data_IF_032314731884
#
_entry.id   IF_032314731884
#
_cell.length_a   1.000
_cell.length_b   1.000
_cell.length_c   1.000
_cell.angle_alpha   90.00
_cell.angle_beta   90.00
_cell.angle_gamma   90.00
#
_symmetry.space_group_name_H-M   'P 1'
#
loop_
_entity.id
_entity.type
_entity.pdbx_description
1 polymer ?
#
# COMPACT_ATOMS: atom_id res chain seq x y z
N UNK A 1 -10.71 -1.63 -22.56
CA UNK A 1 -10.70 -1.43 -23.95
C UNK A 1 -11.39 -2.91 -24.36
N UNK A 2 -11.12 -4.05 -23.81
CA UNK A 2 -12.16 -4.79 -24.64
C UNK A 2 -13.33 -5.46 -24.33
N UNK A 3 -13.74 -4.76 -22.83
CA UNK A 3 -15.09 -5.02 -22.73
C UNK A 3 -15.92 -3.64 -23.61
N UNK A 4 -15.16 -2.61 -24.04
CA UNK A 4 -15.92 -1.28 -24.65
C UNK A 4 -15.78 -1.57 -26.19
N UNK A 5 -15.11 -2.70 -26.78
CA UNK A 5 -14.95 -3.00 -27.84
C UNK A 5 -16.47 -3.84 -27.66
N UNK A 6 -16.40 -5.18 -27.41
CA UNK A 6 -17.71 -5.69 -27.06
C UNK A 6 -18.60 -5.19 -26.97
N UNK A 7 -18.87 -3.59 -25.76
CA UNK A 7 -20.04 -2.82 -25.64
C UNK A 7 -20.19 -2.16 -27.07
N UNK A 8 -19.85 -1.97 -27.71
CA UNK A 8 -20.19 -1.46 -29.29
C UNK A 8 -20.13 -2.36 -30.20
N UNK A 9 -20.27 -3.63 -30.18
CA UNK A 9 -20.87 -4.75 -31.16
C UNK A 9 -19.85 -4.84 -31.54
N UNK A 10 -18.66 -4.34 -32.27
CA UNK A 10 -17.45 -5.20 -32.51
C UNK A 10 -16.95 -6.77 -33.01
N UNK A 11 -17.45 -7.44 -33.58
CA UNK A 11 -17.34 -8.74 -34.03
C UNK A 11 -16.07 -9.02 -33.63
N UNK A 12 -14.99 -8.28 -33.90
CA UNK A 12 -13.82 -8.28 -33.03
C UNK A 12 -13.87 -9.05 -31.50
N UNK A 13 -14.50 -8.42 -30.47
CA UNK A 13 -14.83 -8.75 -29.37
C UNK A 13 -15.01 -10.25 -29.27
N UNK A 14 -15.84 -11.14 -30.50
CA UNK A 14 -15.86 -12.77 -30.01
C UNK A 14 -14.74 -13.40 -30.60
N UNK A 15 -13.72 -12.71 -30.61
CA UNK A 15 -12.00 -13.63 -30.46
C UNK A 15 -11.47 -13.21 -29.32
N UNK A 16 -12.00 -12.50 -28.93
CA UNK A 16 -11.50 -12.44 -27.35
C UNK A 16 -12.03 -13.35 -26.18
N UNK A 17 -10.94 -14.22 -25.86
CA UNK A 17 -11.76 -15.52 -24.81
C UNK A 17 -12.72 -14.76 -24.21
N UNK A 18 -13.77 -15.90 -23.84
CA UNK A 18 -15.00 -15.26 -22.67
C UNK A 18 -14.60 -15.93 -21.50
N UNK A 19 -13.87 -16.98 -21.67
CA UNK A 19 -12.99 -17.82 -19.84
C UNK A 19 -11.97 -17.00 -19.36
N UNK A 20 -12.28 -16.64 -18.02
CA UNK A 20 -11.12 -16.09 -17.22
C UNK A 20 -9.65 -16.86 -17.55
N UNK A 21 -9.72 -17.83 -17.60
CA UNK A 21 -9.17 -18.86 -17.58
C UNK A 21 -7.48 -18.96 -19.35
N UNK A 22 -8.51 -18.34 -19.88
CA UNK A 22 -7.40 -17.90 -21.15
C UNK A 22 -7.02 -16.54 -20.85
N UNK A 23 -7.93 -15.43 -20.30
CA UNK A 23 -7.97 -14.02 -20.33
C UNK A 23 -6.43 -14.16 -19.24
N UNK A 24 -6.22 -14.41 -18.25
CA UNK A 24 -5.11 -14.23 -17.38
C UNK A 24 -3.59 -14.71 -18.10
N UNK A 25 -3.38 -15.53 -18.99
CA UNK A 25 -2.40 -16.04 -19.80
C UNK A 25 -1.96 -14.69 -20.41
N UNK A 26 -3.31 -14.10 -21.08
CA UNK A 26 -3.01 -13.15 -21.89
C UNK A 26 -2.62 -11.69 -21.41
N UNK A 27 -3.38 -11.61 -20.19
CA UNK A 27 -2.75 -10.03 -19.54
C UNK A 27 -1.60 -10.44 -18.96
N UNK A 28 -0.72 -11.50 -18.55
CA UNK A 28 0.29 -11.82 -18.38
C UNK A 28 1.37 -11.19 -19.63
N UNK A 29 1.22 -12.26 -20.48
CA UNK A 29 1.93 -11.98 -21.67
C UNK A 29 2.19 -10.34 -22.15
N UNK A 30 0.87 -9.71 -22.06
CA UNK A 30 1.07 -8.24 -22.39
C UNK A 30 1.83 -7.28 -21.91
N UNK A 31 1.80 -8.35 -20.23
CA UNK A 31 2.46 -7.07 -19.01
C UNK A 31 3.81 -7.68 -18.66
N UNK A 32 4.40 -8.59 -18.78
CA UNK A 32 5.34 -9.10 -19.10
C UNK A 32 6.64 -8.94 -20.09
N UNK A 33 5.33 -8.19 -21.29
CA UNK A 33 6.28 -7.88 -22.91
C UNK A 33 7.01 -6.87 -22.84
N UNK A 34 8.34 -7.15 -23.20
CA UNK A 34 9.50 -6.19 -23.80
C UNK A 34 8.61 -4.90 -23.83
N UNK A 35 7.51 -4.66 -24.77
CA UNK A 35 7.33 -3.36 -24.23
C UNK A 35 6.77 -2.32 -23.53
N UNK A 36 6.00 -3.28 -22.66
CA UNK A 36 5.50 -2.88 -21.15
C UNK A 36 6.42 -2.69 -20.45
N UNK A 37 7.40 -3.48 -20.33
CA UNK A 37 8.70 -3.63 -19.39
C UNK A 37 9.74 -2.34 -19.89
N UNK A 38 9.71 -2.01 -20.93
CA UNK A 38 10.78 -0.95 -21.36
C UNK A 38 9.67 0.56 -21.18
N UNK A 39 8.64 0.71 -21.21
CA UNK A 39 7.83 1.50 -20.88
C UNK A 39 7.72 2.05 -19.03
N UNK A 40 7.84 0.24 -18.43
CA UNK A 40 7.56 1.15 -17.06
C UNK A 40 9.01 1.53 -16.15
N UNK A 41 10.21 0.82 -17.20
CA UNK A 41 11.62 1.23 -16.91
C UNK A 41 11.91 2.88 -17.45
N UNK A 42 11.24 3.33 -18.43
CA UNK A 42 11.17 4.89 -18.86
C UNK A 42 10.47 5.67 -17.98
N UNK A 43 9.20 5.50 -17.09
CA UNK A 43 8.87 5.87 -16.62
C UNK A 43 9.73 5.92 -14.79
N UNK A 44 9.89 4.96 -14.27
CA UNK A 44 11.04 4.61 -13.24
C UNK A 44 12.14 5.84 -13.34
N UNK A 45 12.87 5.88 -14.67
CA UNK A 45 14.10 6.53 -15.09
C UNK A 45 13.52 8.06 -14.96
N UNK A 46 12.12 8.46 -15.27
CA UNK A 46 12.03 9.77 -15.60
C UNK A 46 11.75 10.32 -13.82
N UNK A 47 10.81 9.61 -13.11
CA UNK A 47 10.74 9.61 -11.61
C UNK A 47 12.50 10.17 -10.75
N UNK A 48 13.74 8.87 -11.26
CA UNK A 48 14.62 9.29 -11.26
C UNK A 48 15.09 10.59 -11.21
N UNK A 49 15.42 10.39 -12.45
CA UNK A 49 15.42 12.11 -13.26
C UNK A 49 14.64 13.03 -12.24
N UNK A 50 13.64 13.66 -12.21
CA UNK A 50 13.33 14.17 -11.01
C UNK A 50 13.00 14.25 -9.96
N UNK A 51 13.91 13.32 -9.73
CA UNK A 51 14.41 13.17 -7.92
C UNK A 51 12.78 12.81 -7.08
N UNK A 52 11.95 12.01 -7.57
CA UNK A 52 10.49 11.38 -7.45
C UNK A 52 10.90 10.56 -5.58
N UNK A 53 11.82 10.08 -5.74
CA UNK A 53 12.37 9.08 -4.74
C UNK A 53 13.26 9.61 -3.88
N UNK A 54 13.05 11.25 -3.68
CA UNK A 54 13.99 11.83 -2.62
C UNK A 54 12.88 11.82 -1.01
N UNK A 55 11.98 11.40 -0.89
CA UNK A 55 11.05 11.33 -0.05
C UNK A 55 10.53 10.08 -0.48
N UNK A 56 10.34 9.34 0.27
CA UNK A 56 9.17 7.71 0.50
C UNK A 56 8.58 7.93 1.44
N UNK A 57 7.04 7.64 1.17
CA UNK A 57 5.78 6.99 2.25
C UNK A 57 5.32 5.53 1.82
N UNK A 58 5.96 4.78 2.99
CA UNK A 58 6.05 3.57 3.57
C UNK A 58 4.30 3.33 4.25
N UNK A 59 3.36 2.24 3.55
CA UNK A 59 2.32 1.87 4.46
C UNK A 59 2.16 0.56 3.67
N UNK A 60 1.14 -0.03 4.89
CA UNK A 60 0.75 -1.07 3.92
C UNK A 60 -0.67 -1.62 4.17
N UNK A 61 -1.27 -2.46 3.12
CA UNK A 61 -2.60 -3.01 3.93
C UNK A 61 -3.03 -4.60 3.31
N UNK A 62 -4.11 -4.94 4.09
CA UNK A 62 -4.46 -6.15 4.14
C UNK A 62 -5.52 -6.68 3.40
N UNK A 63 -6.45 -5.71 3.18
CA UNK A 63 -7.93 -6.38 2.95
C UNK A 63 -7.87 -6.76 1.35
N UNK A 64 -7.13 -6.82 0.22
CA UNK A 64 -7.02 -7.30 -0.82
C UNK A 64 -6.28 -8.42 -0.80
N UNK A 65 -5.07 -8.84 0.38
CA UNK A 65 -4.89 -10.27 0.88
C UNK A 65 -5.91 -11.32 1.36
N UNK A 66 -7.11 -10.69 2.41
CA UNK A 66 -8.04 -11.42 2.83
C UNK A 66 -8.82 -12.96 2.05
N UNK A 67 -8.27 -12.58 0.56
CA UNK A 67 -9.17 -13.53 -0.49
C UNK A 67 -8.29 -14.09 -1.09
N UNK A 68 -6.94 -14.32 -0.28
CA UNK A 68 -6.30 -15.44 -1.50
C UNK A 68 -6.29 -16.90 -0.70
N UNK A 69 -6.50 -17.90 -1.89
CA UNK A 69 -7.03 -19.24 -1.69
C UNK A 69 -5.51 -19.50 -0.61
N UNK A 70 -5.64 -20.70 -0.21
CA UNK A 70 -4.99 -21.54 0.67
C UNK A 70 -4.00 -21.01 1.63
N UNK A 71 -4.16 -19.63 2.24
CA UNK A 71 -3.32 -19.18 3.30
C UNK A 71 -4.83 -18.85 4.34
N UNK A 72 -4.97 -18.94 5.71
CA UNK A 72 -5.69 -18.73 6.75
C UNK A 72 -5.37 -17.42 7.30
N UNK A 73 -6.80 -17.33 8.18
CA UNK A 73 -6.81 -15.70 8.34
C UNK A 73 -5.44 -15.42 9.08
N UNK A 74 -5.38 -13.98 9.27
CA UNK A 74 -3.94 -13.59 9.69
C UNK A 74 -4.07 -13.57 11.40
N UNK A 75 -5.68 -13.46 11.56
CA UNK A 75 -5.96 -13.83 13.46
C UNK A 75 -5.79 -14.80 13.42
N UNK A 76 -5.78 -16.09 12.86
CA UNK A 76 -5.76 -17.15 13.32
C UNK A 76 -4.82 -17.67 14.34
N UNK A 77 -4.88 -18.22 15.05
CA UNK A 77 -3.59 -19.18 16.00
C UNK A 77 -2.75 -19.51 14.74
N UNK A 78 -1.32 -19.39 15.24
CA UNK A 78 0.09 -19.73 14.26
C UNK A 78 0.06 -20.98 14.16
N UNK A 79 -0.30 -22.23 14.36
CA UNK A 79 -0.64 -23.58 14.39
C UNK A 79 -1.46 -23.42 13.34
N UNK A 80 -2.62 -22.92 13.23
CA UNK A 80 -3.71 -23.25 12.32
C UNK A 80 -2.84 -22.31 11.17
N UNK A 81 -2.22 -21.22 11.01
CA UNK A 81 -1.83 -20.45 9.26
C UNK A 81 -0.86 -21.09 9.28
N UNK A 82 0.15 -21.71 9.92
CA UNK A 82 1.41 -22.72 9.24
C UNK A 82 0.57 -24.56 8.86
N UNK A 83 -0.60 -24.69 9.25
CA UNK A 83 -1.33 -25.69 8.54
C UNK A 83 -1.98 -25.61 7.20
N UNK A 84 -2.08 -24.00 6.68
CA UNK A 84 -2.50 -24.00 5.91
C UNK A 84 -1.48 -24.04 4.73
N UNK A 85 -2.26 -24.41 3.53
CA UNK A 85 -1.25 -24.53 2.01
C UNK A 85 -0.19 -23.76 1.99
N UNK A 86 -0.65 -22.71 2.11
CA UNK A 86 0.53 -21.26 2.57
C UNK A 86 0.60 -21.34 3.87
N UNK A 87 1.68 -21.36 4.48
CA UNK A 87 2.40 -21.18 5.85
C UNK A 87 2.52 -19.63 5.90
N UNK A 88 3.01 -19.24 6.96
CA UNK A 88 2.86 -18.08 7.51
C UNK A 88 4.47 -17.42 6.62
N UNK A 89 5.41 -18.39 5.92
CA UNK A 89 6.26 -17.89 5.20
C UNK A 89 6.39 -17.28 3.76
N UNK A 90 5.07 -18.12 3.24
CA UNK A 90 4.93 -18.28 2.05
C UNK A 90 3.58 -17.51 1.88
N UNK A 91 3.01 -17.06 2.65
CA UNK A 91 1.70 -16.10 2.69
C UNK A 91 1.60 -15.11 2.29
N UNK A 92 1.08 -13.97 1.55
CA UNK A 92 0.71 -12.94 1.06
C UNK A 92 -0.04 -11.89 1.72
N UNK A 93 0.32 -11.57 2.86
CA UNK A 93 -0.80 -11.22 3.63
C UNK A 93 -0.70 -9.29 4.12
N UNK A 94 0.01 -8.82 3.11
CA UNK A 94 -0.23 -7.64 2.72
C UNK A 94 0.23 -7.05 1.66
N UNK A 95 -0.11 -5.46 0.96
CA UNK A 95 0.21 -5.14 0.28
C UNK A 95 0.99 -3.81 0.79
N UNK A 96 1.90 -3.88 0.36
CA UNK A 96 3.31 -2.91 1.28
C UNK A 96 3.11 -1.82 -0.16
N UNK A 97 2.64 -0.51 0.25
CA UNK A 97 2.85 0.36 -0.96
C UNK A 97 3.76 1.35 -0.63
N UNK A 98 4.16 1.79 -1.86
CA UNK A 98 5.26 2.83 -1.79
C UNK A 98 4.93 4.31 -2.65
N UNK A 99 5.11 5.21 -1.84
CA UNK A 99 4.79 6.85 -2.46
C UNK A 99 5.90 7.41 -2.75
N UNK A 100 6.66 7.89 -3.24
CA UNK A 100 7.20 9.58 -4.05
C UNK A 100 7.05 10.90 -3.60
N UNK A 101 7.56 11.54 -3.44
CA UNK A 101 7.08 12.69 -3.15
C UNK A 101 6.23 13.57 -3.48
N UNK A 102 5.93 13.20 -4.92
CA UNK A 102 4.73 14.18 -5.18
C UNK A 102 3.52 13.07 -5.44
N UNK A 103 3.40 11.84 -4.45
CA UNK A 103 2.81 11.00 -4.13
C UNK A 103 2.19 10.54 -5.91
N UNK A 104 3.66 9.83 -6.84
CA UNK A 104 3.92 8.77 -7.74
C UNK A 104 3.79 7.58 -6.87
N UNK A 105 3.29 6.57 -7.57
CA UNK A 105 3.17 5.00 -6.88
C UNK A 105 4.34 5.04 -7.33
N UNK A 106 5.21 4.15 -6.81
CA UNK A 106 6.16 3.48 -6.99
C UNK A 106 6.34 2.39 -7.22
N UNK A 107 5.38 1.70 -6.04
CA UNK A 107 5.50 0.14 -5.87
C UNK A 107 4.04 0.11 -5.38
N UNK A 108 3.42 -1.46 -5.28
CA UNK A 108 2.97 -2.04 -5.05
C UNK A 108 2.94 -3.66 -4.72
N UNK A 109 3.49 -3.94 -3.19
CA UNK A 109 3.97 -5.41 -3.00
C UNK A 109 3.70 -6.07 -2.24
N UNK A 110 3.14 -7.06 -2.46
CA UNK A 110 2.47 -8.00 -1.76
C UNK A 110 3.52 -9.17 -0.67
N UNK A 111 3.48 -8.82 0.12
CA UNK A 111 4.38 -9.24 1.35
C UNK A 111 3.82 -10.40 1.97
N UNK A 112 4.69 -10.99 3.33
CA UNK A 112 4.32 -11.87 4.14
C UNK A 112 4.44 -11.14 5.36
N UNK A 113 4.91 -10.08 5.49
CA UNK A 113 4.73 -9.17 6.56
C UNK A 113 5.15 -7.78 6.54
N UNK A 114 5.09 -6.62 7.45
CA UNK A 114 4.84 -5.57 7.83
C UNK A 114 6.46 -5.33 8.19
N UNK A 115 7.29 -6.43 8.63
CA UNK A 115 8.70 -6.77 9.28
C UNK A 115 9.69 -5.94 8.48
N UNK A 116 10.62 -5.12 9.38
CA UNK A 116 11.64 -4.64 8.78
C UNK A 116 12.52 -5.87 7.11
N UNK A 117 12.47 -6.68 7.95
CA UNK A 117 13.32 -7.94 7.52
C UNK A 117 12.63 -8.25 6.20
N UNK A 118 11.40 -7.91 6.13
CA UNK A 118 10.48 -8.42 4.98
C UNK A 118 10.59 -7.20 4.13
N UNK A 119 10.19 -5.79 4.95
CA UNK A 119 9.98 -4.78 3.87
C UNK A 119 10.96 -4.34 3.23
N UNK A 120 12.32 -4.32 3.86
CA UNK A 120 13.56 -4.29 3.02
C UNK A 120 14.22 -4.77 2.21
N UNK A 121 14.04 -6.36 1.62
CA UNK A 121 14.11 -6.90 0.67
C UNK A 121 13.77 -6.77 -0.68
N UNK A 122 12.04 -6.05 -0.50
CA UNK A 122 10.94 -6.32 -1.14
C UNK A 122 11.04 -4.58 -1.77
N UNK A 123 11.39 -3.57 -1.02
CA UNK A 123 11.72 -2.53 -1.62
C UNK A 123 13.15 -2.44 -2.52
N UNK A 124 14.09 -3.61 -1.83
CA UNK A 124 15.13 -3.32 -2.99
C UNK A 124 15.39 -3.88 -4.35
N UNK A 125 14.07 -4.69 -4.36
CA UNK A 125 13.30 -5.40 -5.75
C UNK A 125 12.59 -4.80 -6.62
N UNK A 126 11.80 -3.98 -5.72
CA UNK A 126 10.54 -3.31 -6.45
C UNK A 126 11.57 -1.74 -6.82
N UNK A 127 12.30 -1.09 -6.69
CA UNK A 127 12.94 0.46 -6.62
C UNK A 127 13.63 -0.13 -7.53
N UNK A 128 14.61 1.09 -8.54
CA UNK A 128 15.45 1.41 -9.60
C UNK A 128 17.02 1.47 -7.88
N UNK A 129 17.89 1.15 -8.25
CA UNK A 129 18.72 1.22 -7.98
C UNK A 129 18.96 3.02 -7.21
N UNK A 130 18.97 3.67 -8.54
CA UNK A 130 19.08 5.30 -8.24
C UNK A 130 17.99 5.72 -7.75
N UNK A 131 16.83 5.35 -7.84
CA UNK A 131 16.05 5.72 -6.64
C UNK A 131 16.23 5.81 -5.42
N UNK A 132 16.77 4.10 -4.93
CA UNK A 132 17.15 3.88 -3.62
C UNK A 132 17.96 4.67 -2.98
N UNK A 133 18.94 5.11 -4.26
CA UNK A 133 19.98 6.29 -3.92
C UNK A 133 19.79 7.45 -3.03
N UNK A 134 18.96 8.08 -3.75
CA UNK A 134 18.00 9.28 -3.65
C UNK A 134 17.43 9.49 -2.71
N UNK A 135 16.99 8.46 -1.87
CA UNK A 135 15.90 8.12 -0.68
C UNK A 135 16.98 9.41 0.54
N UNK A 136 16.14 10.54 1.07
CA UNK A 136 16.83 11.03 2.15
C UNK A 136 15.59 10.91 3.15
N UNK A 137 14.75 10.76 2.84
CA UNK A 137 13.35 10.77 3.98
C UNK A 137 12.76 9.51 4.00
N UNK A 138 12.16 8.48 4.87
CA UNK A 138 10.89 7.66 4.81
C UNK A 138 9.97 8.52 5.99
N UNK A 139 8.59 8.45 5.25
CA UNK A 139 7.32 8.00 6.53
C UNK A 139 6.78 6.82 6.59
N UNK A 140 7.01 6.83 7.71
CA UNK A 140 5.82 4.96 8.01
C UNK A 140 5.13 5.52 9.26
N UNK A 141 4.13 4.50 9.36
CA UNK A 141 2.90 4.61 10.42
C UNK A 141 3.83 3.88 11.76
N UNK A 142 5.17 2.82 11.70
CA UNK A 142 5.69 1.96 12.08
C UNK A 142 7.33 2.31 12.52
N UNK A 143 7.85 3.66 12.10
CA UNK A 143 8.98 4.29 12.55
C UNK A 143 9.72 3.93 13.84
N UNK A 144 10.75 3.11 13.52
CA UNK A 144 11.71 2.48 14.67
C UNK A 144 12.96 2.41 14.28
N UNK A 145 13.87 2.20 15.17
CA UNK A 145 15.27 1.81 14.93
C UNK A 145 15.67 0.86 14.23
N UNK A 146 14.71 -0.27 14.13
CA UNK A 146 14.60 -1.39 13.41
C UNK A 146 14.76 -1.06 11.97
N UNK A 147 13.65 -0.26 11.69
CA UNK A 147 13.21 -0.41 10.28
C UNK A 147 14.17 0.77 9.87
N UNK A 148 14.54 1.80 10.63
CA UNK A 148 15.91 2.60 9.98
C UNK A 148 16.90 1.64 9.66
N UNK A 149 17.82 1.15 10.53
CA UNK A 149 18.88 0.19 10.22
C UNK A 149 18.98 -0.71 9.15
N UNK A 150 17.36 -1.47 9.02
CA UNK A 150 17.59 -2.13 7.77
C UNK A 150 17.37 -1.41 6.60
N UNK A 151 16.54 0.03 6.51
CA UNK A 151 16.46 0.10 5.39
C UNK A 151 17.61 1.12 4.81
N UNK A 152 18.24 1.51 5.70
CA UNK A 152 19.92 2.08 5.93
C UNK A 152 21.00 1.24 4.98
N UNK A 153 20.33 0.08 5.07
CA UNK A 153 21.69 -0.89 3.66
C UNK A 153 21.31 -0.83 2.29
N UNK A 154 19.82 0.03 2.03
CA UNK A 154 19.62 -0.72 0.34
C UNK A 154 19.53 1.27 0.09
N UNK A 155 19.09 1.96 1.02
CA UNK A 155 18.97 3.67 1.10
C UNK A 155 20.04 4.40 1.76
N UNK A 156 21.45 4.37 1.10
CA UNK A 156 22.48 4.89 1.75
C UNK A 156 22.89 6.12 1.92
N UNK A 157 21.73 6.96 1.57
CA UNK A 157 21.42 8.87 1.68
C UNK A 157 20.23 8.45 2.50
N UNK A 158 19.79 7.34 3.21
CA UNK A 158 18.92 7.73 4.24
C UNK A 158 19.59 8.50 5.49
N UNK A 159 18.55 9.59 5.81
CA UNK A 159 19.40 10.81 6.79
C UNK A 159 18.05 11.05 8.00
N UNK A 160 16.62 10.77 7.30
CA UNK A 160 15.52 10.55 8.15
C UNK A 160 14.84 9.74 7.84
N UNK A 161 13.76 9.23 9.24
CA UNK A 161 12.89 8.30 9.59
C UNK A 161 11.26 8.93 10.34
N UNK A 162 10.04 8.94 9.65
CA UNK A 162 9.52 10.27 10.30
C UNK A 162 8.53 8.94 10.70
N UNK A 163 7.69 9.27 11.94
CA UNK A 163 6.58 8.59 12.20
C UNK A 163 5.32 9.10 11.72
N UNK A 164 4.10 8.46 11.24
CA UNK A 164 3.17 9.63 10.26
C UNK A 164 2.16 9.96 11.67
N UNK A 165 1.89 10.84 11.42
CA UNK A 165 0.85 11.92 12.38
C UNK A 165 -0.15 11.81 12.02
N UNK A 166 -0.93 10.90 10.71
CA UNK A 166 -1.96 10.94 10.49
C UNK A 166 -2.50 9.30 11.32
N UNK A 167 -2.45 8.96 11.25
CA UNK A 167 -2.47 7.30 12.09
C UNK A 167 -3.27 7.53 13.40
N UNK A 168 -2.78 8.28 14.34
CA UNK A 168 -3.54 8.30 15.66
C UNK A 168 -4.11 8.88 15.41
N UNK A 169 -4.64 10.07 14.90
CA UNK A 169 -6.28 10.18 14.78
C UNK A 169 -7.37 9.09 14.37
N UNK A 170 -6.89 8.26 13.02
CA UNK A 170 -7.02 7.36 12.40
C UNK A 170 -7.71 6.12 13.52
N UNK A 171 -6.92 5.99 14.18
CA UNK A 171 -6.92 5.20 15.83
C UNK A 171 -7.75 5.50 16.37
N UNK A 172 -7.62 6.80 16.56
CA UNK A 172 -8.73 7.08 17.44
C UNK A 172 -10.15 7.41 17.33
N UNK A 173 -10.50 7.33 15.39
CA UNK A 173 -11.77 7.33 14.92
C UNK A 173 -12.14 6.36 15.12
N UNK A 174 -11.38 5.01 14.85
CA UNK A 174 -12.36 3.68 15.33
C UNK A 174 -12.61 3.32 16.50
N UNK A 175 -12.17 4.09 17.69
CA UNK A 175 -12.96 4.04 18.97
C UNK A 175 -14.15 4.77 18.73
N UNK A 176 -14.27 5.81 18.57
CA UNK A 176 -16.17 6.33 17.91
C UNK A 176 -16.78 5.91 16.50
N UNK A 177 -16.36 4.66 16.54
CA UNK A 177 -16.83 3.88 15.24
C UNK A 177 -16.87 4.95 13.88
N UNK A 178 -15.88 5.36 13.84
CA UNK A 178 -15.35 5.80 12.03
C UNK A 178 -16.12 7.36 12.47
N UNK A 179 -16.41 8.00 13.50
CA UNK A 179 -17.06 9.40 13.76
C UNK A 179 -16.18 10.30 13.88
N UNK A 180 -15.96 11.49 13.05
CA UNK A 180 -15.45 12.25 13.53
C UNK A 180 -15.64 13.12 14.12
N UNK A 181 -15.57 13.02 15.93
CA UNK A 181 -16.22 13.67 16.87
C UNK A 181 -15.40 14.80 17.05
N UNK A 182 -15.81 16.45 18.33
CA UNK A 182 -15.08 17.21 18.31
C UNK A 182 -13.33 16.93 19.14
N UNK A 183 -13.74 15.78 19.77
CA UNK A 183 -12.37 14.90 20.21
C UNK A 183 -11.64 15.19 19.32
N UNK A 184 -12.02 13.89 17.98
CA UNK A 184 -11.32 13.18 17.12
C UNK A 184 -10.96 14.71 15.96
N UNK A 185 -11.72 16.03 15.62
CA UNK A 185 -11.03 17.04 15.09
C UNK A 185 -10.14 17.71 16.06
N UNK A 186 -10.03 17.79 17.32
CA UNK A 186 -8.99 18.15 17.93
C UNK A 186 -7.60 17.99 17.84
N UNK A 187 -8.10 16.17 17.83
CA UNK A 187 -6.53 15.61 18.05
C UNK A 187 -5.96 16.12 16.22
N UNK A 188 -7.07 15.95 15.24
CA UNK A 188 -6.41 16.52 14.32
C UNK A 188 -5.67 17.43 14.10
N UNK A 189 -6.28 18.69 14.84
CA UNK A 189 -5.62 19.61 14.55
C UNK A 189 -4.10 19.58 15.61
N UNK A 190 -4.02 18.91 16.70
CA UNK A 190 -2.84 18.96 17.43
C UNK A 190 -1.83 18.42 16.44
N UNK A 191 -2.28 17.10 15.64
CA UNK A 191 -1.30 16.24 15.00
C UNK A 191 -0.79 16.91 13.79
N UNK A 192 -1.45 18.04 12.96
CA UNK A 192 -1.05 18.90 11.91
C UNK A 192 -0.21 20.06 12.22
N UNK A 193 0.03 20.29 13.39
CA UNK A 193 1.42 20.93 14.23
C UNK A 193 2.58 20.29 13.74
N UNK A 194 2.57 18.86 13.20
CA UNK A 194 4.10 18.18 12.63
C UNK A 194 4.02 18.43 11.22
N UNK A 195 2.95 18.81 10.67
CA UNK A 195 3.71 19.22 9.49
C UNK A 195 3.82 20.71 9.13
N UNK A 196 2.92 21.34 10.46
CA UNK A 196 3.35 23.07 10.18
C UNK A 196 5.18 23.26 9.69
N UNK A 197 5.37 24.22 8.74
CA UNK A 197 6.70 24.83 9.05
C UNK A 197 6.76 26.07 9.25
N UNK A 198 7.42 26.34 10.68
CA UNK A 198 7.93 28.09 10.66
C UNK A 198 9.10 28.59 9.29
N UNK A 199 8.58 30.04 8.93
CA UNK A 199 9.91 30.41 8.02
C UNK A 199 10.42 31.21 8.47
N UNK A 200 10.07 31.49 9.89
CA UNK A 200 10.70 32.47 10.67
C UNK A 200 12.05 31.84 11.27
N UNK A 201 12.26 30.76 11.46
CA UNK A 201 13.49 29.73 12.16
C UNK A 201 14.12 28.78 11.25
N UNK A 202 15.28 29.25 11.05
CA UNK A 202 16.22 28.52 10.33
C UNK A 202 15.98 26.83 10.68
N UNK A 203 16.66 25.74 9.62
CA UNK A 203 16.55 24.14 10.02
C UNK A 203 17.15 24.03 11.08
N UNK A 204 18.40 24.60 11.25
CA UNK A 204 19.28 24.36 12.50
C UNK A 204 18.99 24.17 13.88
N UNK A 205 17.96 25.15 13.84
CA UNK A 205 17.26 25.86 15.35
C UNK A 205 16.16 24.25 15.61
N UNK A 206 16.33 23.15 14.86
CA UNK A 206 15.15 22.35 15.05
C UNK A 206 15.78 21.09 15.35
N UNK A 207 16.98 21.09 15.14
CA UNK A 207 18.15 20.14 15.95
C UNK A 207 18.34 18.77 15.03
N UNK A 208 19.00 17.96 15.22
CA UNK A 208 19.46 17.24 14.64
C UNK A 208 18.20 15.85 14.28
N UNK A 209 18.19 15.11 13.03
CA UNK A 209 17.75 14.08 12.92
C UNK A 209 17.56 12.80 13.88
N UNK A 210 16.89 12.22 14.51
CA UNK A 210 16.55 10.97 15.29
C UNK A 210 17.11 10.36 14.74
N UNK A 211 17.82 9.25 15.14
CA UNK A 211 18.05 7.78 14.20
C UNK A 211 17.70 6.55 15.08
N UNK A 212 17.11 7.06 16.59
CA UNK A 212 17.18 5.73 17.02
C UNK A 212 17.74 5.34 17.96
N UNK A 213 18.72 6.51 18.43
CA UNK A 213 19.79 5.82 19.15
C UNK A 213 20.55 6.88 20.37
N UNK A 214 20.20 8.47 19.94
CA UNK A 214 20.58 9.34 20.55
C UNK A 214 20.04 9.51 21.74
N UNK A 215 20.55 9.53 23.04
CA UNK A 215 20.02 10.10 24.70
C UNK A 215 19.78 11.33 24.53
N UNK A 216 20.27 12.36 23.51
CA UNK A 216 19.61 13.65 23.58
C UNK A 216 18.10 14.05 23.42
N UNK A 217 18.18 13.40 21.80
CA UNK A 217 16.95 13.34 21.46
C UNK A 217 15.46 13.23 22.06
N UNK A 218 15.90 11.62 22.67
CA UNK A 218 14.68 11.49 23.78
C UNK A 218 14.91 11.23 24.66
N UNK A 219 15.81 12.10 25.27
CA UNK A 219 16.35 11.75 26.92
C UNK A 219 14.82 12.24 27.78
N UNK A 220 14.97 11.89 29.21
CA UNK A 220 14.03 11.73 30.18
C UNK A 220 13.11 13.44 30.42
N UNK A 221 12.18 13.21 30.22
CA UNK A 221 11.03 14.46 30.10
C UNK A 221 11.05 15.11 31.50
N UNK A 222 11.41 16.25 31.21
CA UNK A 222 11.02 17.15 32.33
C UNK A 222 9.92 16.56 33.84
N UNK A 223 10.11 16.88 34.70
CA UNK A 223 9.46 16.73 35.98
C UNK A 223 7.97 17.05 35.76
N UNK A 224 7.80 18.58 35.15
CA UNK A 224 6.38 18.92 34.49
C UNK A 224 5.70 18.18 33.17
N UNK A 225 6.84 17.82 32.41
CA UNK A 225 6.27 16.75 31.02
C UNK A 225 5.54 15.35 31.55
N UNK A 226 6.12 14.75 32.22
CA UNK A 226 5.76 13.35 33.41
C UNK A 226 4.62 13.40 34.04
N UNK A 227 4.33 14.76 34.77
CA UNK A 227 3.10 15.16 35.40
C UNK A 227 1.77 15.48 33.99
N UNK A 228 2.02 15.98 32.80
CA UNK A 228 1.46 16.06 31.93
C UNK A 228 0.84 14.56 31.39
N UNK A 229 2.17 13.83 30.97
CA UNK A 229 1.39 12.74 30.73
C UNK A 229 0.36 12.30 31.70
N UNK A 230 1.03 11.80 33.03
CA UNK A 230 -0.09 11.70 33.77
C UNK A 230 -1.22 12.11 33.39
N UNK A 231 -1.58 13.48 33.42
CA UNK A 231 -3.05 13.89 33.24
C UNK A 231 -3.36 13.55 31.44
N UNK A 232 -2.75 12.95 30.63
CA UNK A 232 -3.39 12.22 29.73
C UNK A 232 -4.37 10.96 29.87
N UNK A 233 -4.24 10.03 30.97
CA UNK A 233 -4.50 8.90 31.37
C UNK A 233 -5.52 9.11 32.45
N UNK A 234 -5.43 10.00 33.04
CA UNK A 234 -6.32 10.46 34.50
C UNK A 234 -7.14 11.60 34.15
N UNK A 235 -6.93 12.62 32.91
CA UNK A 235 -7.91 13.36 33.05
C UNK A 235 -7.74 14.85 33.99
N UNK A 236 -6.68 14.47 34.30
CA UNK A 236 -7.09 15.79 35.78
C UNK A 236 -6.54 17.04 35.48
N UNK A 237 -5.72 17.66 34.33
CA UNK A 237 -5.93 18.68 33.77
C UNK A 237 -7.20 19.77 34.45
N UNK A 238 -6.83 20.70 34.40
CA UNK A 238 -7.74 21.72 34.91
C UNK A 238 -8.71 21.99 34.04
N UNK A 239 -9.61 22.17 33.77
CA UNK A 239 -10.76 21.85 32.73
C UNK A 239 -10.82 23.39 32.09
N UNK A 240 -10.80 24.65 32.75
CA UNK A 240 -10.19 26.02 32.59
C UNK A 240 -9.15 26.15 31.75
N UNK A 241 -7.83 25.83 31.79
CA UNK A 241 -6.63 25.54 31.75
C UNK A 241 -7.00 24.69 30.29
N UNK A 242 -6.85 23.15 30.26
CA UNK A 242 -7.12 22.35 29.03
C UNK A 242 -8.46 22.99 27.82
N UNK A 243 -9.59 23.75 28.09
CA UNK A 243 -10.45 24.33 27.27
C UNK A 243 -9.83 25.67 25.97
N UNK A 244 -9.03 26.30 27.00
CA UNK A 244 -8.09 27.71 26.31
C UNK A 244 -7.18 27.17 25.84
N UNK A 245 -6.41 25.54 26.02
CA UNK A 245 -5.56 25.07 25.20
C UNK A 245 -5.61 24.55 23.56
N UNK A 246 -7.12 23.97 24.05
CA UNK A 246 -8.08 23.79 22.82
C UNK A 246 -8.28 24.35 21.91
N UNK A 247 -9.38 25.70 22.29
CA UNK A 247 -9.68 26.68 21.45
C UNK A 247 -8.59 27.60 20.80
N UNK A 248 -7.47 27.76 21.58
CA UNK A 248 -6.65 28.87 21.23
C UNK A 248 -5.79 27.86 20.18
N UNK A 249 -5.57 26.53 19.96
CA UNK A 249 -4.87 25.91 19.31
C UNK A 249 -4.55 26.27 17.77
N UNK A 250 -3.47 26.58 17.21
CA UNK A 250 -2.88 26.73 16.17
C UNK A 250 -2.16 25.56 15.12
N UNK A 251 -3.10 25.39 14.37
CA UNK A 251 -2.57 24.28 13.44
C UNK A 251 -1.42 24.39 12.91
N UNK A 252 -1.17 25.72 12.40
CA UNK A 252 -0.32 26.37 11.53
C UNK A 252 0.96 26.40 12.08
N UNK A 253 1.13 26.53 13.05
CA UNK A 253 2.48 26.61 13.69
C UNK A 253 2.85 25.30 14.45
N UNK A 254 3.84 25.06 14.62
CA UNK A 254 4.62 23.94 14.74
C UNK A 254 4.79 23.78 16.35
N UNK A 255 5.00 22.38 16.69
CA UNK A 255 5.19 22.60 18.35
C UNK A 255 6.94 22.84 18.47
N UNK A 256 6.80 23.53 19.69
CA UNK A 256 8.50 23.89 19.29
C UNK A 256 9.01 22.78 20.96
N UNK A 257 8.31 22.26 21.69
CA UNK A 257 9.11 21.10 22.43
C UNK A 257 8.15 20.22 22.37
N UNK A 258 8.18 18.71 22.87
CA UNK A 258 7.96 17.45 23.34
C UNK A 258 6.68 17.68 24.05
N UNK A 259 7.18 18.89 24.88
CA UNK A 259 6.59 19.07 26.01
C UNK A 259 5.05 19.73 25.79
N UNK A 260 4.85 20.77 25.10
CA UNK A 260 3.84 21.09 24.41
C UNK A 260 2.95 20.58 23.40
N UNK A 261 3.50 19.03 23.04
CA UNK A 261 2.87 17.68 22.47
C UNK A 261 2.33 17.22 23.49
N UNK A 262 2.94 17.21 24.69
CA UNK A 262 2.42 16.33 25.80
C UNK A 262 1.44 17.30 26.30
N UNK A 263 1.56 18.18 26.55
CA UNK A 263 0.46 19.44 27.24
C UNK A 263 -0.89 19.54 26.42
N UNK A 264 -0.60 19.97 25.07
CA UNK A 264 -2.15 19.63 24.21
C UNK A 264 -2.51 17.98 24.15
N UNK A 265 -2.09 16.91 24.16
CA UNK A 265 -2.82 16.18 24.40
C UNK A 265 -3.41 15.40 25.76
N UNK A 266 -2.93 16.27 26.62
CA UNK A 266 -3.24 16.36 28.08
C UNK A 266 -5.11 17.18 28.12
N UNK A 267 -4.62 18.43 27.47
CA UNK A 267 -5.96 19.51 27.60
C UNK A 267 -6.60 18.79 26.71
N UNK A 268 -6.17 17.90 25.75
CA UNK A 268 -8.00 16.57 24.70
C UNK A 268 -8.50 16.03 25.82
N UNK A 269 -7.89 15.39 26.44
CA UNK A 269 -7.94 14.03 27.45
C UNK A 269 -8.77 14.83 28.40
N UNK A 270 -8.74 15.77 28.91
CA UNK A 270 -9.34 16.50 29.97
C UNK A 270 -10.48 16.72 29.23
N UNK A 271 -10.75 17.88 28.46
CA UNK A 271 -11.73 18.00 27.28
C UNK A 271 -12.28 17.76 27.06
N UNK A 272 -12.09 16.23 26.20
CA UNK A 272 -13.26 15.24 26.19
C UNK A 272 -12.76 13.72 26.46
N UNK A 273 -13.50 13.64 28.23
CA UNK A 273 -13.08 12.52 28.60
C UNK A 273 -14.05 11.21 28.10
N UNK A 274 -15.17 11.70 27.94
CA UNK A 274 -16.24 10.44 26.89
C UNK A 274 -15.22 9.15 25.61
N UNK A 275 -14.81 10.07 25.16
CA UNK A 275 -14.04 9.92 23.70
C UNK A 275 -12.51 9.03 24.81
N UNK A 276 -12.26 9.47 25.68
CA UNK A 276 -11.03 8.74 26.73
C UNK A 276 -11.11 7.71 26.99
N UNK A 277 -12.09 7.15 27.23
CA UNK A 277 -12.68 6.27 27.86
C UNK A 277 -13.16 5.24 26.98
N UNK A 278 -13.36 5.09 25.65
CA UNK A 278 -13.41 4.76 24.81
C UNK A 278 -12.60 3.58 24.50
N UNK A 279 -12.63 2.25 24.12
CA UNK A 279 -11.89 0.86 23.63
C UNK A 279 -11.48 1.10 22.14
N UNK A 280 -10.61 1.12 21.89
CA UNK A 280 -10.11 1.10 20.16
C UNK A 280 -10.46 -0.75 19.97
N UNK A 281 -11.45 -0.69 18.96
CA UNK A 281 -11.36 -1.69 18.41
C UNK A 281 -9.86 -2.35 17.99
N UNK A 282 -9.96 -4.15 18.17
CA UNK A 282 -8.48 -4.60 17.52
C UNK A 282 -7.35 -4.51 18.80
N UNK A 283 -7.17 -3.25 19.52
CA UNK A 283 -6.03 -3.22 20.48
C UNK A 283 -6.52 -3.26 21.85
N UNK A 284 -8.05 -3.19 22.03
CA UNK A 284 -8.51 -3.54 23.10
C UNK A 284 -7.86 -2.60 24.39
N UNK A 285 -7.74 -1.60 23.89
CA UNK A 285 -6.80 -0.19 24.75
C UNK A 285 -7.95 0.93 24.83
N UNK A 286 -7.70 1.72 25.81
CA UNK A 286 -8.43 2.94 26.10
C UNK A 286 -7.59 3.65 25.03
N UNK A 287 -8.56 4.85 24.71
CA UNK A 287 -8.51 5.90 23.71
C UNK A 287 -7.30 6.46 24.51
N UNK A 288 -7.38 7.02 26.13
CA UNK A 288 -6.34 7.92 26.72
C UNK A 288 -4.78 7.23 26.70
N UNK A 289 -5.11 5.67 26.77
CA UNK A 289 -3.85 5.07 27.27
C UNK A 289 -2.83 5.14 25.64
N UNK A 290 -3.64 5.05 24.70
CA UNK A 290 -3.37 4.93 23.52
C UNK A 290 -2.26 6.52 23.13
N UNK A 291 -2.88 7.66 23.43
CA UNK A 291 -2.45 8.91 23.36
C UNK A 291 -1.33 9.05 24.34
N UNK A 292 -1.20 8.53 25.85
CA UNK A 292 -0.36 7.92 26.41
C UNK A 292 1.04 7.62 25.76
N UNK A 293 0.33 6.55 25.58
CA UNK A 293 1.91 5.87 24.58
C UNK A 293 2.25 6.71 23.32
N UNK A 294 1.91 7.10 22.47
CA UNK A 294 1.87 8.25 21.75
C UNK A 294 2.91 9.18 22.18
N UNK A 295 3.50 10.30 23.50
CA UNK A 295 3.94 10.52 24.42
C UNK A 295 5.49 10.03 24.69
N UNK A 296 5.53 9.05 24.26
CA UNK A 296 6.50 8.02 24.96
C UNK A 296 7.59 8.69 24.41
N UNK A 297 8.69 9.02 24.90
CA UNK A 297 10.05 9.52 24.54
C UNK A 297 10.31 9.16 22.80
N UNK A 298 10.63 8.15 22.73
CA UNK A 298 11.39 7.58 21.80
C UNK A 298 10.41 7.93 20.51
N UNK A 299 9.42 7.41 20.85
CA UNK A 299 7.87 7.45 19.91
C UNK A 299 7.61 8.90 19.57
N UNK A 300 7.44 9.92 20.15
CA UNK A 300 7.69 11.25 19.95
C UNK A 300 8.54 12.02 19.15
N UNK A 301 9.53 11.34 19.34
CA UNK A 301 11.13 11.86 18.83
C UNK A 301 10.94 11.65 16.89
N UNK A 302 10.29 10.37 16.84
CA UNK A 302 9.77 9.75 15.65
C UNK A 302 8.93 10.99 14.94
N UNK A 303 8.15 11.14 15.94
CA UNK A 303 6.91 12.96 15.09
C UNK A 303 7.83 14.08 15.04
N UNK A 304 8.31 14.10 15.43
CA UNK A 304 9.30 15.41 15.71
C UNK A 304 10.56 15.45 14.55
N UNK A 305 10.98 14.12 14.37
CA UNK A 305 11.57 14.32 13.02
C UNK A 305 10.51 14.59 11.34
N UNK A 306 9.83 14.53 11.30
CA UNK A 306 8.61 14.76 10.15
C UNK A 306 8.92 16.37 10.44
N UNK A 307 8.85 16.79 11.50
CA UNK A 307 9.09 18.87 11.76
C UNK A 307 10.42 19.26 11.05
N UNK A 308 11.35 18.42 11.49
CA UNK A 308 12.59 18.95 11.66
C UNK A 308 12.59 18.70 9.86
N UNK A 309 12.66 17.50 9.25
CA UNK A 309 12.93 17.20 7.94
C UNK A 309 11.74 18.28 7.46
N UNK A 310 10.27 18.79 7.53
CA UNK A 310 9.76 19.48 6.40
C UNK A 310 10.45 21.15 6.86
N UNK A 311 11.07 21.57 8.10
CA UNK A 311 11.95 22.81 8.13
C UNK A 311 13.41 23.34 7.14
N UNK A 312 13.83 21.36 6.89
CA UNK A 312 14.88 21.34 6.27
C UNK A 312 14.25 21.56 4.10
N UNK A 313 13.47 21.95 3.91
CA UNK A 313 12.82 22.02 3.17
C UNK A 313 12.36 22.93 1.87
N UNK A 314 12.71 23.32 1.14
CA UNK A 314 12.27 24.08 0.66
C UNK A 314 10.59 24.49 0.00
N UNK A 315 9.79 25.91 -0.40
CA UNK A 315 8.91 25.83 -0.21
C UNK A 315 8.25 25.39 -1.15
N UNK A 316 9.02 25.30 -2.61
CA UNK A 316 8.35 24.48 -3.67
C UNK A 316 8.35 22.56 -2.80
N UNK A 317 9.20 22.00 -2.70
CA UNK A 317 9.61 20.31 -2.20
C UNK A 317 7.91 20.42 -1.54
N UNK A 318 7.81 21.03 -0.15
CA UNK A 318 6.82 21.47 0.65
C UNK A 318 5.64 21.13 0.61
N UNK A 319 5.07 21.63 -0.62
CA UNK A 319 3.72 22.15 -1.42
C UNK A 319 3.64 20.61 -2.32
N UNK A 320 4.48 19.82 -2.30
CA UNK A 320 4.12 18.06 -3.10
C UNK A 320 3.77 17.21 -1.88
N UNK A 321 4.39 17.51 -0.67
CA UNK A 321 4.62 16.35 0.42
C UNK A 321 3.45 16.48 1.03
N UNK A 322 2.96 15.16 0.79
CA UNK A 322 1.76 14.74 2.00
C UNK A 322 1.83 14.93 3.44
N UNK A 323 0.81 14.65 3.74
CA UNK A 323 1.06 14.77 5.70
C UNK A 323 1.49 13.10 5.69
N UNK A 324 2.57 12.78 6.17
CA UNK A 324 2.89 11.54 6.07
C UNK A 324 2.72 10.71 5.22
N UNK A 325 2.01 9.58 5.93
CA UNK A 325 1.48 8.20 5.07
C UNK A 325 -0.11 8.63 4.45
N UNK A 326 -0.85 10.20 4.60
CA UNK A 326 -2.23 10.02 4.51
C UNK A 326 -2.40 9.46 2.84
N UNK A 327 -1.57 9.97 1.81
CA UNK A 327 -1.35 9.47 0.19
C UNK A 327 -1.62 8.05 0.36
N UNK A 328 -0.75 7.37 0.99
CA UNK A 328 -1.22 5.89 1.15
C UNK A 328 -2.44 5.30 1.30
N UNK A 329 -2.83 5.95 2.49
CA UNK A 329 -4.49 5.90 2.97
C UNK A 329 -5.50 5.94 1.68
N UNK A 330 -5.15 7.14 0.78
CA UNK A 330 -6.22 7.76 -0.25
C UNK A 330 -5.99 6.00 -1.10
N UNK A 331 -4.72 5.96 -1.44
CA UNK A 331 -4.29 4.58 -1.87
C UNK A 331 -4.99 3.52 -1.75
N UNK A 332 -4.82 2.96 -0.57
CA UNK A 332 -5.74 2.00 -0.31
C UNK A 332 -7.38 1.74 -0.34
N UNK A 333 -7.77 3.03 -0.27
CA UNK A 333 -9.00 3.22 -0.73
C UNK A 333 -9.37 2.95 -2.13
N UNK A 334 -8.77 3.44 -2.60
CA UNK A 334 -8.88 2.98 -4.39
C UNK A 334 -8.45 1.34 -4.37
N UNK A 335 -7.40 0.89 -4.04
CA UNK A 335 -6.52 -0.96 -3.93
C UNK A 335 -8.29 -1.48 -3.14
N UNK A 336 -8.61 -1.18 -2.10
CA UNK A 336 -9.57 -2.19 -1.58
C UNK A 336 -11.07 -2.06 -2.41
N UNK A 337 -11.30 -0.44 -3.33
CA UNK A 337 -12.62 -0.58 -4.13
C UNK A 337 -12.43 -2.15 -5.31
N UNK A 338 -11.00 -1.37 -5.94
CA UNK A 338 -10.31 -2.84 -7.31
C UNK A 338 -10.67 -4.30 -7.01
N UNK A 339 -10.88 -3.99 -5.76
CA UNK A 339 -10.71 -5.52 -4.98
C UNK A 339 -12.06 -5.88 -4.65
N UNK A 340 -12.97 -5.08 -4.34
CA UNK A 340 -14.15 -5.41 -3.57
C UNK A 340 -15.51 -6.50 -4.33
N UNK A 341 -15.03 -6.77 -5.28
CA UNK A 341 -15.86 -7.61 -6.15
C UNK A 341 -14.98 -8.94 -5.81
N UNK A 342 -14.04 -9.26 -5.40
CA UNK A 342 -12.71 -10.26 -5.74
C UNK A 342 -13.09 -11.30 -4.56
N UNK A 343 -13.81 -11.42 -4.71
CA UNK A 343 -13.83 -13.27 -3.30
C UNK A 343 -12.81 -13.56 -2.98
N UNK A 344 -12.59 -14.12 -4.02
CA UNK A 344 -11.07 -15.35 -4.15
C UNK A 344 -10.21 -14.76 -4.97
N UNK A 345 -9.04 -14.99 -4.78
CA UNK A 345 -7.86 -14.69 -6.12
C UNK A 345 -6.26 -15.94 -5.42
N UNK A 346 -5.69 -16.34 -7.03
CA UNK A 346 -4.02 -16.78 -6.39
C UNK A 346 -3.21 -15.92 -5.92
N UNK A 347 -2.21 -16.22 -5.42
CA UNK A 347 -1.05 -15.08 -5.17
C UNK A 347 -0.47 -14.38 -6.42
N UNK A 348 -0.27 -15.52 -7.42
CA UNK A 348 0.72 -14.87 -8.78
C UNK A 348 -0.59 -14.02 -8.96
N UNK A 349 -1.85 -14.66 -9.04
CA UNK A 349 -2.82 -13.23 -9.82
C UNK A 349 -2.96 -12.15 -8.76
N UNK A 350 -2.83 -12.48 -7.70
CA UNK A 350 -2.99 -10.88 -7.43
C UNK A 350 -1.47 -10.09 -7.25
N UNK A 351 -0.13 -10.41 -7.47
CA UNK A 351 1.02 -10.25 -7.84
C UNK A 351 0.78 -9.31 -9.16
N UNK A 352 0.24 -10.18 -10.42
CA UNK A 352 -0.20 -9.62 -11.69
C UNK A 352 -1.04 -8.52 -11.35
N UNK A 353 -2.21 -8.08 -11.02
CA UNK A 353 -3.31 -7.27 -10.84
C UNK A 353 -2.17 -6.30 -9.96
N UNK A 354 -1.44 -6.33 -9.45
CA UNK A 354 -0.75 -5.23 -8.74
C UNK A 354 0.13 -4.95 -9.46
N UNK A 355 0.52 -5.10 -10.07
CA UNK A 355 1.81 -4.97 -11.52
C UNK A 355 0.88 -4.09 -12.00
N UNK A 356 0.15 -4.60 -12.99
CA UNK A 356 -1.27 -3.68 -14.25
C UNK A 356 -1.71 -2.40 -13.05
N UNK A 357 -1.77 -2.62 -12.15
CA UNK A 357 -2.51 -1.23 -11.40
C UNK A 357 -1.46 -0.43 -11.24
N UNK A 358 -0.28 -0.74 -10.49
CA UNK A 358 0.72 0.15 -10.36
C UNK A 358 1.20 1.03 -11.63
N UNK A 359 1.30 0.13 -12.74
CA UNK A 359 1.75 0.91 -14.36
C UNK A 359 0.44 1.50 -14.29
N UNK A 360 -0.65 1.56 -13.95
CA UNK A 360 -1.98 1.99 -14.38
C UNK A 360 -2.27 3.81 -13.97
N UNK A 361 -1.33 3.88 -12.28
CA UNK A 361 -1.04 4.68 -11.83
C UNK A 361 0.02 5.42 -11.73
N UNK A 362 1.15 4.65 -12.54
CA UNK A 362 2.33 5.67 -12.88
C UNK A 362 2.17 6.19 -14.44
N UNK A 363 1.78 6.20 -14.99
CA UNK A 363 1.19 6.15 -16.84
C UNK A 363 0.90 7.76 -16.38
N UNK A 364 -0.44 7.76 -15.64
CA UNK A 364 -0.97 9.53 -15.92
C UNK A 364 -0.35 10.31 -14.90
N UNK A 365 0.42 10.02 -13.46
CA UNK A 365 1.61 10.86 -13.03
C UNK A 365 2.53 10.91 -13.95
N UNK A 366 3.25 10.21 -14.71
CA UNK A 366 4.29 10.66 -15.55
C UNK A 366 3.72 11.72 -16.60
N UNK A 367 2.84 11.25 -16.92
CA UNK A 367 2.30 12.56 -18.39
C UNK A 367 1.92 13.55 -17.65
N UNK A 368 1.33 13.78 -16.27
CA UNK A 368 1.11 14.95 -15.54
C UNK A 368 2.40 15.85 -15.05
N UNK A 369 3.48 14.72 -14.83
CA UNK A 369 4.70 15.95 -14.89
C UNK A 369 5.42 16.11 -15.79
N UNK A 370 5.16 15.28 -16.92
CA UNK A 370 5.78 15.83 -18.24
C UNK A 370 5.39 16.93 -18.92
N UNK A 371 3.69 16.60 -18.87
CA UNK A 371 3.18 17.74 -19.55
C UNK A 371 2.61 18.83 -18.67
N UNK A 372 2.45 19.82 -18.23
CA UNK A 372 1.94 20.51 -16.92
C UNK A 372 0.40 21.08 -17.33
N UNK A 373 -0.16 21.59 -19.07
CA UNK A 373 -1.05 22.11 -19.25
C UNK A 373 -2.00 20.94 -19.11
N UNK A 374 -1.92 19.54 -19.01
CA UNK A 374 -2.68 18.16 -19.12
C UNK A 374 -2.62 17.71 -17.24
N UNK A 375 -2.21 18.07 -16.54
CA UNK A 375 -2.21 17.73 -14.98
C UNK A 375 -3.45 18.63 -14.00
N UNK A 376 -4.39 19.46 -14.78
CA UNK A 376 -5.52 19.77 -14.31
C UNK A 376 -6.45 18.63 -14.80
N UNK A 377 -6.06 17.83 -15.68
CA UNK A 377 -6.83 16.58 -16.01
C UNK A 377 -7.19 15.54 -14.96
N UNK A 378 -8.39 14.46 -14.71
CA UNK A 378 -8.44 13.56 -13.98
C UNK A 378 -8.05 12.44 -14.18
N UNK A 379 -7.25 11.37 -13.67
CA UNK A 379 -5.99 10.19 -13.63
C UNK A 379 -6.70 9.70 -14.93
N UNK A 380 -8.01 9.22 -14.58
CA UNK A 380 -8.64 8.49 -16.06
C UNK A 380 -8.58 8.98 -16.83
N UNK A 381 -8.84 10.31 -17.75
CA UNK A 381 -8.54 11.31 -18.94
C UNK A 381 -7.32 11.01 -19.43
N UNK A 382 -6.59 11.16 -18.41
CA UNK A 382 -4.79 11.29 -18.78
C UNK A 382 -4.42 9.16 -18.91
N UNK A 383 -4.95 9.00 -18.59
CA UNK A 383 -4.82 7.53 -18.50
C UNK A 383 -5.75 6.91 -20.42
N UNK A 384 -6.58 7.59 -20.50
CA UNK A 384 -7.05 7.10 -21.54
C UNK A 384 -6.75 8.05 -22.70
N UNK A 385 -5.71 8.43 -22.73
CA UNK A 385 -5.33 9.59 -23.20
C UNK A 385 -3.79 8.80 -23.69
N UNK A 386 -3.50 8.23 -22.67
CA UNK A 386 -2.21 7.36 -22.78
C UNK A 386 -2.40 6.18 -23.81
N UNK A 387 -3.53 5.56 -23.01
CA UNK A 387 -3.54 4.31 -24.06
C UNK A 387 -3.78 4.45 -25.78
N UNK A 388 -4.21 5.74 -25.32
CA UNK A 388 -4.04 5.82 -27.18
C UNK A 388 -3.53 5.80 -28.05
N UNK A 389 -2.03 6.12 -27.64
CA UNK A 389 -1.06 6.09 -27.66
C UNK A 389 -0.42 4.52 -27.72
N UNK A 390 -0.64 3.22 -28.19
CA UNK A 390 0.20 2.34 -28.04
C UNK A 390 1.40 1.97 -27.89
N UNK A 391 2.39 1.24 -26.72
CA UNK A 391 3.09 1.30 -26.06
C UNK A 391 4.31 0.20 -27.28
N UNK A 392 2.97 -0.39 -28.16
CA UNK A 392 3.43 -1.43 -29.06
C UNK A 392 3.28 -0.35 -30.14
N UNK A 393 4.74 -0.41 -31.04
CA UNK A 393 5.34 0.32 -32.30
C UNK A 393 5.21 -0.72 -33.16
N UNK A 394 4.99 -0.92 -34.44
CA UNK A 394 5.08 -1.67 -35.73
C UNK A 394 6.31 -2.19 -35.54
N UNK A 395 7.45 -1.81 -35.24
CA UNK A 395 8.83 -2.56 -34.95
C UNK A 395 8.62 -3.20 -33.30
N UNK A 396 7.75 -2.51 -32.53
CA UNK A 396 7.95 -3.37 -31.04
C UNK A 396 7.14 -4.65 -31.27
N UNK A 397 5.81 -4.54 -32.34
CA UNK A 397 5.28 -5.56 -32.58
C UNK A 397 5.51 -6.51 -33.26
N UNK A 398 6.21 -6.57 -33.81
CA UNK A 398 6.87 -7.58 -35.38
C UNK A 398 8.36 -8.04 -34.56
N UNK A 399 8.48 -7.49 -33.70
CA UNK A 399 9.88 -7.54 -32.79
C UNK A 399 9.23 -9.00 -32.34
N UNK A 400 8.47 -8.93 -31.03
CA UNK A 400 7.71 -9.28 -29.89
C UNK A 400 6.73 -10.88 -30.86
N UNK A 401 6.45 -10.72 -32.17
CA UNK A 401 5.94 -11.85 -33.10
C UNK A 401 7.29 -12.59 -33.31
N UNK A 402 8.16 -12.25 -33.86
CA UNK A 402 9.36 -12.99 -34.04
C UNK A 402 10.42 -13.30 -32.72
N UNK A 403 10.33 -13.01 -31.44
CA UNK A 403 10.82 -13.80 -30.66
C UNK A 403 9.98 -14.93 -30.15
N UNK A 404 8.54 -14.78 -30.88
CA UNK A 404 7.48 -15.97 -30.70
C UNK A 404 7.76 -17.06 -31.69
N UNK A 405 8.40 -16.57 -32.65
CA UNK A 405 8.31 -17.46 -33.68
C UNK A 405 9.91 -18.05 -34.23
N UNK A 406 10.07 -19.51 -33.91
CA UNK A 406 11.19 -20.31 -34.03
C UNK A 406 11.09 -21.11 -34.96
N UNK A 407 12.00 -21.38 -35.76
CA UNK A 407 11.99 -22.17 -37.31
C UNK A 407 10.58 -23.14 -37.85
N UNK A 408 9.31 -22.19 -37.99
CA UNK A 408 8.23 -21.92 -38.92
C UNK A 408 7.06 -22.59 -37.88
N UNK A 409 7.65 -22.51 -36.83
CA UNK A 409 6.05 -23.07 -35.16
C UNK A 409 5.97 -21.31 -34.62
N UNK A 410 4.89 -21.00 -33.79
CA UNK A 410 4.95 -20.21 -33.18
C UNK A 410 5.10 -20.85 -31.40
N UNK A 411 6.39 -20.54 -30.73
CA UNK A 411 6.25 -20.99 -29.75
C UNK A 411 5.08 -20.51 -28.51
N UNK A 412 4.87 -21.26 -27.61
CA UNK A 412 3.67 -20.65 -26.49
C UNK A 412 4.54 -19.74 -25.40
N UNK A 413 4.50 -18.27 -25.35
CA UNK A 413 4.78 -17.59 -24.83
C UNK A 413 5.43 -17.77 -22.96
N UNK A 414 6.49 -17.28 -22.69
CA UNK A 414 6.88 -17.81 -21.25
C UNK A 414 6.15 -17.11 -20.14
N UNK A 415 5.20 -17.42 -19.55
CA UNK A 415 4.54 -16.76 -18.94
C UNK A 415 5.16 -16.76 -17.21
N UNK A 416 5.82 -15.82 -16.49
CA UNK A 416 6.38 -16.34 -15.29
C UNK A 416 5.88 -16.15 -14.02
N UNK A 417 4.31 -16.22 -14.46
CA UNK A 417 3.26 -17.17 -13.22
C UNK A 417 2.57 -18.07 -13.78
N UNK A 418 2.73 -18.56 -15.12
CA UNK A 418 1.96 -19.79 -15.36
C UNK A 418 2.22 -21.17 -14.33
N UNK A 419 3.30 -21.33 -14.31
CA UNK A 419 3.98 -22.64 -13.22
C UNK A 419 3.94 -22.28 -12.21
N UNK A 420 4.07 -21.18 -11.14
CA UNK A 420 3.58 -20.83 -9.93
C UNK A 420 1.88 -20.81 -9.57
N UNK A 421 1.16 -20.15 -10.37
CA UNK A 421 -0.27 -20.80 -10.57
C UNK A 421 -1.09 -22.12 -10.78
N UNK A 422 -0.31 -22.70 -11.38
CA UNK A 422 -0.50 -24.60 -11.56
C UNK A 422 0.48 -24.95 -10.12
N UNK A 423 1.22 -24.76 -9.85
CA UNK A 423 1.81 -25.37 -8.16
C UNK A 423 0.16 -24.63 -7.28
N UNK A 424 -0.23 -23.35 -6.90
CA UNK A 424 -0.81 -22.70 -6.33
C UNK A 424 -2.47 -23.57 -6.51
N UNK A 425 -2.80 -23.99 -7.73
CA UNK A 425 -3.88 -24.55 -8.18
C UNK A 425 -3.89 -25.95 -7.45
N UNK A 426 -2.17 -26.68 -7.58
CA UNK A 426 -2.33 -28.08 -7.16
C UNK A 426 -2.84 -28.37 -5.80
N UNK A 427 -1.37 -27.36 -4.75
CA UNK A 427 -1.72 -27.49 -3.60
C UNK A 427 -3.50 -27.00 -2.61
N UNK A 428 -3.57 -25.93 -2.98
CA UNK A 428 -4.87 -25.59 -2.70
C UNK A 428 -5.98 -26.96 -2.98
N UNK A 429 -6.14 -27.29 -3.95
CA UNK A 429 -6.84 -28.93 -4.30
C UNK A 429 -6.70 -29.57 -3.73
N UNK A 430 -5.41 -29.95 -3.45
CA UNK A 430 -4.64 -31.04 -2.33
C UNK A 430 -5.30 -31.36 -1.07
N UNK A 431 -5.12 -29.84 -0.70
CA UNK A 431 -5.53 -29.46 0.84
C UNK A 431 -6.98 -29.63 0.95
N UNK A 432 -8.00 -28.52 -0.03
CA UNK A 432 -9.21 -29.25 0.33
C UNK A 432 -10.23 -30.70 -0.26
N UNK A 433 -9.02 -31.35 -0.75
CA UNK A 433 -9.54 -32.77 -0.66
C UNK A 433 -9.45 -33.57 0.47
N UNK A 434 -9.00 -32.93 1.57
CA UNK A 434 -8.30 -33.76 2.87
C UNK A 434 -9.13 -33.11 4.27
N UNK A 435 -9.94 -32.06 3.72
CA UNK A 435 -11.05 -31.56 4.66
C UNK A 435 -12.22 -32.57 4.85
N UNK A 436 -12.72 -32.69 6.31
CA UNK A 436 -13.37 -34.12 6.31
C UNK A 436 -14.93 -34.08 5.72
N UNK A 437 -15.21 -32.46 5.11
CA UNK A 437 -16.76 -32.59 4.31
C UNK A 437 -16.33 -33.05 2.82
N UNK A 438 -15.38 -32.56 2.32
CA UNK A 438 -15.10 -33.19 0.89
C UNK A 438 -14.95 -34.76 1.05
N UNK A 439 -14.52 -35.56 2.22
CA UNK A 439 -14.81 -37.08 2.46
C UNK A 439 -16.07 -37.64 1.91
N UNK A 440 -17.49 -37.08 2.12
CA UNK A 440 -18.64 -37.27 1.59
C UNK A 440 -18.75 -36.67 -0.08
N UNK A 441 -18.07 -37.54 -1.09
CA UNK A 441 -18.76 -37.24 -2.16
C UNK A 441 -20.38 -38.43 -1.82
N UNK A 442 -20.98 -37.78 -1.49
CA UNK A 442 -22.41 -39.01 -1.81
C UNK A 442 -22.56 -39.05 -3.04
N UNK A 443 -22.58 -40.75 -4.30
CA UNK A 443 -22.51 -40.68 -4.83
C UNK A 443 -23.87 -39.88 -5.37
N UNK A 444 -22.68 -38.57 -6.67
CA UNK A 444 -23.90 -37.88 -7.73
C UNK A 444 -24.65 -39.40 -8.58
N UNK A 445 -26.11 -39.11 -8.22
CA UNK A 445 -26.70 -39.61 -9.30
C UNK A 445 -25.94 -39.26 -10.47
N UNK A 446 -26.02 -40.50 -11.26
CA UNK A 446 -25.45 -40.36 -12.55
C UNK A 446 -26.83 -39.62 -13.19
N UNK A 447 -27.12 -38.78 -13.93
CA UNK A 447 -27.78 -38.21 -14.85
C UNK A 447 -27.57 -38.51 -16.26
N UNK A 448 -28.38 -38.40 -17.38
CA UNK A 448 -27.53 -38.97 -18.73
C UNK A 448 -26.94 -37.77 -19.34
N UNK A 449 -26.86 -36.74 -18.63
CA UNK A 449 -25.68 -35.37 -18.72
C UNK A 449 -24.08 -35.64 -18.36
N UNK A 450 -24.16 -36.92 -17.71
CA UNK A 450 -22.66 -37.40 -16.66
C UNK A 450 -22.04 -38.82 -17.17
N UNK A 451 -23.48 -39.25 -17.84
CA UNK A 451 -22.41 -40.43 -18.60
C UNK A 451 -21.28 -40.30 -19.31
N UNK A 452 -19.90 -40.59 -18.82
CA UNK A 452 -18.37 -41.20 -20.07
C UNK A 452 -19.36 -41.86 -21.00
N UNK A 453 -19.59 -41.01 -22.10
CA UNK A 453 -20.04 -41.61 -23.43
C UNK A 453 -19.01 -42.78 -24.46
N UNK A 454 -19.45 -43.98 -23.62
CA UNK A 454 -18.31 -45.05 -24.80
C UNK A 454 -18.27 -45.79 -25.86
N UNK A 455 -18.93 -44.80 -26.84
CA UNK A 455 -18.65 -44.85 -27.85
C UNK A 455 -18.38 -43.52 -28.35
N UNK A 456 -17.26 -43.60 -29.64
CA UNK A 456 -17.14 -42.40 -30.24
C UNK A 456 -18.12 -42.33 -31.01
N UNK A 457 -19.08 -41.06 -31.61
CA UNK A 457 -19.76 -41.06 -32.65
C UNK A 457 -19.06 -41.33 -34.06
N UNK A 458 -19.22 -42.30 -34.28
CA UNK A 458 -18.69 -42.77 -35.66
C UNK A 458 -19.12 -41.91 -36.75
N UNK A 459 -18.46 -40.66 -37.30
CA UNK A 459 -19.00 -40.02 -39.01
C UNK A 459 -19.93 -40.76 -39.17
N UNK A 460 -20.54 -40.17 -39.76
CA UNK A 460 -21.31 -40.35 -40.95
C UNK A 460 -20.70 -39.90 -41.81
N UNK A 461 -20.65 -40.78 -42.45
CA UNK A 461 -20.10 -41.17 -44.07
C UNK A 461 -20.85 -40.73 -44.54
N UNK A 462 -20.34 -39.30 -45.21
CA UNK A 462 -21.06 -38.76 -46.65
C UNK A 462 -21.45 -39.30 -47.23
N UNK A 463 -23.13 -39.58 -47.78
CA UNK A 463 -23.61 -40.29 -48.60
C UNK A 463 -23.39 -39.15 -50.00
N UNK A 464 -22.33 -39.46 -50.68
CA UNK A 464 -22.71 -39.10 -52.35
C UNK A 464 -23.70 -39.18 -52.77
N UNK A 465 -24.77 -38.43 -53.02
CA UNK A 465 -25.78 -38.38 -53.89
C UNK A 465 -25.45 -38.84 -55.11
N UNK A 466 -25.76 -39.08 -55.89
CA UNK A 466 -25.94 -39.72 -57.53
C UNK A 466 -26.69 -39.00 -57.72
#
# INVERSE_FOLDING_TARGET
MAIFIAANGSELASLLPTDVRHWWPIIEDVFTSTAVQSLSADILEAFCASNEFGVVTLDATIKCCMGIMGQESYRAPKKKRNAAPFDDIAALRWVLTVRGRTGAVSAMIAVPSEKAEVVTPALGQALPAKGLLQVQCVASDSASIKLYTHLRRIMPNLQCLTLDPVHLPIVYEYATWRKRTAGAVALRKIMAKFNAVDSDLPAEHWGNFYRGYSNDASGALSHAGNVCRGFIESGAMAKAKARGIVENLDSSRPFLSRFEFIEALAALSATFPEDMNRKVTGANKRVAHILWCATDPDRAVWLFNNSRWRHSLGRRVLALLPSGTSSNEALHAEVKNWFSETQQIHQSALCLKLLMLTLGKQIPHFLAMAHPTISQCASKVLLARAVANSPWTDVAWQSWCSELRHEAHVEKAALPYNEPRAEEVSKVRSWNMKRPAAVKKSHFKRTVFTLKRLSKLRTQRTRTCR
#
